data_IF_607033442334
#
_entry.id   IF_607033442334
#
_cell.length_a   1.000
_cell.length_b   1.000
_cell.length_c   1.000
_cell.angle_alpha   90.00
_cell.angle_beta   90.00
_cell.angle_gamma   90.00
#
_symmetry.space_group_name_H-M   'P 1'
#
loop_
_entity.id
_entity.type
_entity.pdbx_description
1 polymer ?
#
# COMPACT_ATOMS: atom_id res chain seq x y z
N UNK A 1 10.69 -10.81 -14.08
CA UNK A 1 11.44 -11.19 -12.39
C UNK A 1 10.57 -11.05 -11.96
N UNK A 2 9.63 -11.85 -11.36
CA UNK A 2 7.95 -11.97 -10.84
C UNK A 2 8.71 -12.16 -9.31
N UNK A 3 9.77 -11.58 -8.95
CA UNK A 3 9.94 -11.67 -7.32
C UNK A 3 10.04 -12.81 -6.79
N UNK A 4 9.73 -14.01 -7.46
CA UNK A 4 9.14 -15.48 -6.61
C UNK A 4 10.64 -15.93 -6.53
N UNK A 5 10.95 -16.23 -5.58
CA UNK A 5 11.97 -17.78 -5.64
C UNK A 5 11.55 -19.15 -5.65
N UNK A 6 12.36 -19.76 -6.59
CA UNK A 6 12.12 -21.35 -7.04
C UNK A 6 11.78 -21.80 -5.38
N UNK A 7 10.98 -22.93 -5.31
CA UNK A 7 10.81 -24.03 -4.02
C UNK A 7 12.47 -24.65 -3.19
N UNK A 8 13.30 -24.93 -4.58
CA UNK A 8 14.39 -24.88 -4.24
C UNK A 8 15.56 -24.03 -2.84
N UNK A 9 14.78 -22.90 -3.60
CA UNK A 9 15.67 -21.54 -3.22
C UNK A 9 15.06 -21.18 -1.96
N UNK A 10 13.89 -20.68 -1.94
CA UNK A 10 13.15 -20.97 -0.58
C UNK A 10 13.97 -21.73 0.91
N UNK A 11 14.07 -23.20 0.31
CA UNK A 11 14.52 -24.09 0.90
C UNK A 11 15.97 -23.99 1.55
N UNK A 12 16.99 -23.42 0.10
CA UNK A 12 18.08 -22.74 0.96
C UNK A 12 18.42 -21.92 2.07
N UNK A 13 17.00 -20.56 1.30
CA UNK A 13 17.30 -19.37 1.66
C UNK A 13 16.57 -19.76 3.59
N UNK A 14 15.72 -20.30 3.88
CA UNK A 14 15.81 -20.83 5.11
C UNK A 14 16.29 -21.22 5.99
N UNK A 15 16.86 -22.39 5.40
CA UNK A 15 18.73 -22.76 6.04
C UNK A 15 19.83 -21.89 6.51
N UNK A 16 19.50 -21.15 5.22
CA UNK A 16 20.83 -19.56 5.76
C UNK A 16 19.89 -19.11 6.84
N UNK A 17 19.21 -18.86 7.00
CA UNK A 17 18.28 -17.56 7.40
C UNK A 17 18.09 -18.35 9.10
N UNK A 18 18.61 -19.78 9.50
CA UNK A 18 18.04 -20.16 10.81
C UNK A 18 19.71 -20.36 11.03
N UNK A 19 20.99 -20.67 10.24
CA UNK A 19 22.56 -20.87 10.50
C UNK A 19 22.87 -19.52 10.95
N UNK A 20 22.59 -18.45 10.14
CA UNK A 20 23.08 -17.07 10.12
C UNK A 20 22.65 -16.02 10.77
N UNK A 21 22.99 -15.48 12.62
CA UNK A 21 22.35 -14.84 13.24
C UNK A 21 22.12 -12.98 11.86
N UNK A 22 23.44 -12.63 11.31
CA UNK A 22 23.56 -11.59 10.96
C UNK A 22 22.37 -11.05 9.53
N UNK A 23 22.25 -12.37 8.65
CA UNK A 23 21.14 -12.46 7.90
C UNK A 23 19.65 -12.52 8.56
N UNK A 24 19.66 -13.65 9.76
CA UNK A 24 18.25 -12.81 10.57
C UNK A 24 18.04 -11.34 10.64
N UNK A 25 18.56 -10.81 10.86
CA UNK A 25 18.92 -9.46 11.62
C UNK A 25 18.17 -8.20 10.16
N UNK A 26 19.33 -8.52 9.50
CA UNK A 26 19.51 -8.26 8.27
C UNK A 26 17.91 -8.22 7.31
N UNK A 27 17.27 -9.54 7.56
CA UNK A 27 15.67 -9.76 7.05
C UNK A 27 14.90 -9.00 7.31
N UNK A 28 14.84 -9.12 8.98
CA UNK A 28 14.12 -8.68 9.96
C UNK A 28 13.93 -7.12 9.44
N UNK A 29 14.77 -6.21 9.24
CA UNK A 29 14.75 -4.94 9.35
C UNK A 29 14.26 -4.52 7.58
N UNK A 30 14.92 -5.33 7.14
CA UNK A 30 14.32 -5.53 5.72
C UNK A 30 12.77 -5.24 5.48
N UNK A 31 12.39 -6.24 6.17
CA UNK A 31 10.74 -6.76 6.29
C UNK A 31 10.03 -5.43 7.16
N UNK A 32 10.88 -5.05 8.16
CA UNK A 32 10.12 -3.65 8.58
C UNK A 32 10.33 -2.19 7.91
N UNK A 33 11.32 -1.97 7.10
CA UNK A 33 11.26 -0.75 6.04
C UNK A 33 10.61 -1.06 4.88
N UNK A 34 9.93 -2.39 4.41
CA UNK A 34 9.02 -2.24 3.87
C UNK A 34 7.81 -2.38 4.11
N UNK A 35 7.54 -2.83 5.38
CA UNK A 35 5.97 -2.56 6.11
C UNK A 35 5.83 -0.70 6.41
N UNK A 36 6.77 -0.40 6.54
CA UNK A 36 6.98 1.05 6.45
C UNK A 36 6.67 2.34 5.29
N UNK A 37 7.43 1.63 4.46
CA UNK A 37 7.07 2.39 2.92
C UNK A 37 5.52 1.64 2.91
N UNK A 38 4.92 0.54 2.44
CA UNK A 38 3.71 0.29 2.65
C UNK A 38 2.95 0.92 3.10
N UNK A 39 2.81 1.66 4.52
CA UNK A 39 2.27 2.35 5.17
C UNK A 39 2.47 3.93 4.84
N UNK A 40 3.08 4.00 4.30
CA UNK A 40 3.47 5.65 3.65
C UNK A 40 3.08 5.40 2.17
N UNK A 41 3.08 4.87 1.37
CA UNK A 41 2.32 4.58 0.44
C UNK A 41 0.74 4.85 0.24
N UNK A 42 0.13 3.91 1.35
CA UNK A 42 -0.93 3.61 1.77
C UNK A 42 -1.36 5.12 2.18
N UNK A 43 -0.47 6.13 3.06
CA UNK A 43 -0.88 7.20 3.59
C UNK A 43 -1.02 8.34 2.31
N UNK A 44 -0.16 8.29 1.67
CA UNK A 44 -0.30 9.38 0.44
C UNK A 44 -1.43 8.67 -0.45
N UNK A 45 -1.71 8.09 -0.72
CA UNK A 45 -2.74 7.33 -1.78
C UNK A 45 -4.13 7.86 -1.34
N UNK A 46 -4.37 7.71 0.16
CA UNK A 46 -5.32 8.20 0.94
C UNK A 46 -5.71 9.60 1.29
N UNK A 47 -4.37 10.39 1.15
CA UNK A 47 -3.86 11.71 1.02
C UNK A 47 -4.46 12.11 -0.43
N UNK A 48 -4.32 11.55 -1.45
CA UNK A 48 -4.25 11.79 -2.92
C UNK A 48 -5.96 11.40 -3.39
N UNK A 49 -6.37 10.60 -2.77
CA UNK A 49 -7.92 10.16 -2.92
C UNK A 49 -8.94 11.38 -1.62
N UNK A 50 -8.44 11.77 -0.48
CA UNK A 50 -9.16 12.75 -0.28
C UNK A 50 -9.24 14.19 -0.99
N UNK A 51 -7.91 14.06 -1.72
CA UNK A 51 -8.03 15.58 -2.58
C UNK A 51 -8.45 15.70 -3.73
N UNK A 52 -8.80 14.37 -3.95
CA UNK A 52 -9.89 14.33 -5.33
C UNK A 52 -10.95 14.38 -4.97
N UNK A 53 -11.35 14.02 -4.01
CA UNK A 53 -12.69 13.68 -3.01
C UNK A 53 -13.36 15.62 -2.83
N UNK A 54 -12.69 16.34 -2.03
CA UNK A 54 -12.89 17.26 -1.26
C UNK A 54 -13.02 18.46 -2.60
N UNK A 55 -12.21 18.12 -3.97
CA UNK A 55 -12.11 19.14 -4.73
C UNK A 55 -13.43 18.62 -5.63
N UNK A 56 -13.95 17.30 -5.75
CA UNK A 56 -15.05 17.24 -6.43
C UNK A 56 -16.42 17.17 -6.08
N UNK A 57 -16.40 16.93 -4.37
CA UNK A 57 -17.70 16.99 -3.84
C UNK A 57 -17.77 17.81 -2.87
N UNK A 58 -17.03 19.13 -2.24
CA UNK A 58 -16.63 20.31 -1.37
C UNK A 58 -16.48 21.43 -1.80
N UNK A 59 -16.10 21.51 -2.95
CA UNK A 59 -15.70 22.34 -4.04
C UNK A 59 -17.36 23.06 -4.58
N UNK A 60 -17.67 24.62 -3.80
CA UNK A 60 -18.91 25.11 -4.68
C UNK A 60 -19.19 24.77 -5.88
N UNK A 61 -18.17 25.15 -6.79
CA UNK A 61 -18.24 25.04 -8.22
C UNK A 61 -18.79 23.64 -9.06
N UNK A 62 -18.34 22.62 -7.77
CA UNK A 62 -19.29 21.35 -8.16
C UNK A 62 -20.30 21.05 -7.92
N UNK A 63 -20.89 22.05 -7.19
CA UNK A 63 -22.34 21.78 -6.83
C UNK A 63 -23.23 20.77 -7.10
N UNK A 64 -23.33 21.28 -8.35
CA UNK A 64 -24.43 19.67 -9.24
C UNK A 64 -23.88 19.07 -9.90
N UNK A 65 -22.41 18.89 -9.51
CA UNK A 65 -21.77 17.71 -9.89
C UNK A 65 -22.89 16.57 -8.59
N UNK A 66 -22.10 17.21 -7.35
CA UNK A 66 -22.33 16.68 -6.45
C UNK A 66 -23.53 16.19 -6.25
N UNK A 67 -24.82 16.82 -6.51
CA UNK A 67 -26.28 16.43 -6.66
C UNK A 67 -26.50 15.32 -7.65
N UNK A 68 -26.34 15.73 -8.61
CA UNK A 68 -26.17 14.49 -9.48
C UNK A 68 -26.26 13.14 -9.23
N UNK A 69 -24.83 13.51 -8.42
CA UNK A 69 -24.18 12.09 -7.58
C UNK A 69 -24.95 11.67 -6.95
N UNK A 70 -25.32 12.01 -5.84
CA UNK A 70 -26.21 11.91 -4.70
C UNK A 70 -27.63 11.52 -4.77
N UNK A 71 -28.30 11.54 -6.04
CA UNK A 71 -29.48 11.59 -7.08
C UNK A 71 -29.66 10.29 -7.15
N UNK A 72 -28.61 9.64 -7.72
CA UNK A 72 -28.36 8.24 -7.79
C UNK A 72 -28.58 7.29 -6.71
N UNK A 73 -28.38 7.78 -5.56
CA UNK A 73 -28.52 7.05 -4.17
C UNK A 73 -29.68 7.53 -3.55
N UNK A 74 -30.70 7.79 -4.02
CA UNK A 74 -31.98 8.51 -3.47
C UNK A 74 -33.14 7.44 -4.43
N UNK A 75 -32.58 6.57 -4.82
CA UNK A 75 -33.68 5.63 -5.58
C UNK A 75 -33.32 4.28 -4.04
#
# INVERSE_FOLDING_TARGET
>A
MDGSLSSLEQLSFERQLKNDPALRLNVFLQRKVYTLLKHYRRKNLKESARAVHDKLFDDPVNAGFKDSILRIFKS
#
